data_IF_587013933108
#
_entry.id   IF_587013933108
#
_cell.length_a   1.000
_cell.length_b   1.000
_cell.length_c   1.000
_cell.angle_alpha   90.00
_cell.angle_beta   90.00
_cell.angle_gamma   90.00
#
_symmetry.space_group_name_H-M   'P 1'
#
loop_
_entity.id
_entity.type
_entity.pdbx_description
1 polymer ?
#
# COMPACT_ATOMS: atom_id res chain seq x y z
N UNK A 1 -22.41 11.04 -9.95
CA UNK A 1 -22.11 9.89 -9.99
C UNK A 1 -20.76 9.92 -9.48
N UNK A 2 -20.59 9.28 -8.58
CA UNK A 2 -19.26 9.45 -7.87
C UNK A 2 -18.63 7.90 -8.57
N UNK A 3 -17.67 8.09 -9.27
CA UNK A 3 -16.97 6.49 -9.64
C UNK A 3 -15.63 6.87 -8.93
N UNK A 4 -15.33 7.45 -7.66
CA UNK A 4 -14.32 6.87 -6.83
C UNK A 4 -14.10 6.37 -5.72
N UNK A 5 -15.78 5.98 -5.17
CA UNK A 5 -15.73 5.54 -4.03
C UNK A 5 -15.53 4.17 -4.55
N UNK A 6 -15.46 3.27 -5.31
CA UNK A 6 -15.73 1.83 -5.55
C UNK A 6 -13.86 1.59 -5.33
N UNK A 7 -12.86 2.44 -5.36
CA UNK A 7 -11.41 2.17 -6.22
C UNK A 7 -11.15 1.16 -4.36
N UNK A 8 -11.42 1.76 -3.53
CA UNK A 8 -11.08 0.72 -2.57
C UNK A 8 -11.60 -0.57 -2.24
N UNK A 9 -12.82 -0.80 -2.75
CA UNK A 9 -13.27 -2.56 -2.63
C UNK A 9 -12.62 -2.78 -3.75
N UNK A 10 -12.32 -2.51 -5.02
CA UNK A 10 -11.89 -2.51 -5.86
C UNK A 10 -10.28 -3.18 -5.70
N UNK A 11 -9.26 -2.07 -4.83
CA UNK A 11 -8.19 -2.54 -4.68
C UNK A 11 -7.96 -3.88 -3.59
N UNK A 12 -9.18 -4.10 -2.51
CA UNK A 12 -8.97 -5.26 -1.69
C UNK A 12 -9.24 -6.27 -2.73
N UNK A 13 -10.32 -6.28 -3.16
CA UNK A 13 -10.77 -7.72 -4.15
C UNK A 13 -9.79 -8.08 -4.83
N UNK A 14 -9.25 -7.17 -5.59
CA UNK A 14 -7.85 -7.44 -6.14
C UNK A 14 -6.60 -8.28 -6.17
N UNK A 15 -6.28 -7.78 -4.71
CA UNK A 15 -5.21 -8.33 -3.89
C UNK A 15 -5.69 -9.23 -2.66
N UNK A 16 -7.02 -9.42 -2.06
CA UNK A 16 -7.07 -10.13 -1.33
C UNK A 16 -6.92 -11.59 -1.27
N UNK A 17 -7.26 -12.48 -3.01
CA UNK A 17 -7.21 -13.39 -3.24
C UNK A 17 -4.99 -13.97 -3.19
N UNK A 18 -4.19 -12.54 -3.31
CA UNK A 18 -2.86 -12.75 -3.20
C UNK A 18 -2.56 -12.71 -1.64
N UNK A 19 -3.17 -12.31 -0.53
CA UNK A 19 -2.57 -12.06 0.71
C UNK A 19 -2.14 -13.30 0.83
N UNK A 20 -2.12 -14.38 1.21
CA UNK A 20 -1.39 -15.54 1.58
C UNK A 20 -0.15 -15.53 0.56
N UNK A 21 -0.35 -15.36 -0.35
CA UNK A 21 0.85 -15.07 -1.37
C UNK A 21 1.86 -14.28 -1.00
N UNK A 22 1.39 -13.27 -0.51
CA UNK A 22 2.26 -11.97 -0.47
C UNK A 22 3.24 -11.96 0.79
N UNK A 23 2.12 -12.45 1.91
CA UNK A 23 2.90 -12.78 3.24
C UNK A 23 3.94 -13.89 3.23
N UNK A 24 3.81 -14.99 2.31
CA UNK A 24 4.53 -16.07 2.00
C UNK A 24 5.95 -15.52 1.62
N UNK A 25 5.70 -14.62 1.20
CA UNK A 25 6.79 -14.30 0.24
C UNK A 25 7.42 -13.28 0.11
N UNK A 26 6.99 -12.40 0.88
CA UNK A 26 7.42 -10.94 1.17
C UNK A 26 7.55 -10.53 2.89
N UNK A 27 6.44 -11.45 3.53
CA UNK A 27 6.51 -11.24 5.01
C UNK A 27 5.60 -10.29 5.26
N UNK A 28 4.79 -9.83 4.28
CA UNK A 28 3.71 -8.69 4.29
C UNK A 28 2.92 -9.34 5.42
N UNK A 29 2.21 -8.16 6.90
CA UNK A 29 1.41 -8.58 7.66
C UNK A 29 0.29 -7.69 7.78
N UNK A 30 0.76 -6.82 6.92
CA UNK A 30 -0.43 -5.33 6.89
C UNK A 30 -0.46 -4.71 5.58
N UNK A 31 -1.23 -4.19 5.28
CA UNK A 31 -1.15 -3.18 3.76
C UNK A 31 -2.25 -2.72 4.25
N UNK A 32 -2.03 -0.74 4.03
CA UNK A 32 -2.73 0.14 3.89
C UNK A 32 -2.73 0.99 3.01
N UNK A 33 -3.79 1.37 2.24
CA UNK A 33 -3.63 2.63 1.20
C UNK A 33 -3.89 4.20 1.75
N UNK A 34 -3.21 5.04 1.15
CA UNK A 34 -3.60 5.99 1.94
C UNK A 34 -4.13 7.52 1.16
N UNK A 35 -3.63 8.77 1.44
CA UNK A 35 -3.52 9.60 0.59
C UNK A 35 -5.20 9.65 -0.45
N UNK A 36 -5.14 10.25 -1.81
CA UNK A 36 -5.74 10.50 -2.44
C UNK A 36 -6.56 9.69 -3.01
N UNK A 37 -6.32 8.37 -3.01
CA UNK A 37 -6.92 7.31 -3.79
C UNK A 37 -7.89 6.52 -1.74
N UNK A 38 -7.47 6.80 -0.68
CA UNK A 38 -8.17 6.84 0.09
C UNK A 38 -9.47 7.34 0.15
N UNK A 39 -9.22 8.79 -0.08
CA UNK A 39 -9.76 10.08 -0.02
C UNK A 39 -10.86 10.04 -1.28
N UNK A 40 -10.85 8.85 -1.65
CA UNK A 40 -11.88 9.00 -2.95
C UNK A 40 -11.65 10.36 -3.90
N UNK A 41 -10.28 10.90 -3.82
CA UNK A 41 -9.96 11.85 -5.10
C UNK A 41 -8.73 11.60 -5.74
N UNK A 42 -8.63 10.35 -6.26
CA UNK A 42 -8.10 9.59 -7.09
C UNK A 42 -8.01 9.98 -8.65
N UNK A 43 -6.97 10.37 -9.26
CA UNK A 43 -6.96 10.32 -10.40
C UNK A 43 -6.05 9.60 -11.42
N UNK A 44 -7.04 8.60 -12.01
CA UNK A 44 -6.20 7.52 -12.70
C UNK A 44 -5.45 8.13 -13.44
N UNK A 45 -5.01 9.25 -14.07
CA UNK A 45 -4.04 9.97 -14.99
C UNK A 45 -2.72 10.26 -14.37
N UNK A 46 -2.84 11.01 -12.91
CA UNK A 46 -1.98 11.70 -12.28
C UNK A 46 -1.68 11.23 -11.37
N UNK A 47 -2.69 10.43 -10.63
CA UNK A 47 -2.44 9.95 -9.08
C UNK A 47 -1.57 8.54 -9.06
N UNK A 48 -0.51 8.12 -8.09
CA UNK A 48 0.09 7.43 -7.53
C UNK A 48 -0.89 7.02 -6.66
N UNK A 49 -0.30 5.67 -6.75
CA UNK A 49 -1.30 5.02 -5.20
C UNK A 49 -0.23 4.46 -4.07
N UNK A 50 -0.39 5.03 -3.27
CA UNK A 50 0.08 5.74 -2.21
C UNK A 50 -0.20 4.54 -0.91
N UNK A 51 0.97 3.53 -0.39
CA UNK A 51 0.59 2.70 0.40
C UNK A 51 1.48 2.46 1.69
N UNK A 52 1.32 1.67 2.92
CA UNK A 52 1.89 1.63 3.73
C UNK A 52 1.70 -0.06 3.77
N UNK A 53 3.54 -0.75 4.25
CA UNK A 53 2.96 -2.14 4.67
C UNK A 53 4.00 -2.23 5.68
N UNK A 54 3.30 -2.91 6.52
CA UNK A 54 3.52 -3.70 7.40
C UNK A 54 4.47 -5.06 7.36
N UNK A 55 5.99 -5.18 6.94
CA UNK A 55 6.39 -6.32 7.03
C UNK A 55 7.09 -7.11 8.08
N UNK A 56 7.76 -8.18 8.16
CA UNK A 56 8.15 -9.01 8.94
C UNK A 56 9.87 -8.97 8.41
N UNK A 57 11.00 -8.99 9.95
CA UNK A 57 12.74 -9.27 9.42
C UNK A 57 12.75 -8.39 8.90
N UNK A 58 12.61 -6.86 9.48
CA UNK A 58 12.84 -5.74 9.49
C UNK A 58 14.97 -5.72 9.42
N UNK A 59 15.41 -6.44 10.34
CA UNK A 59 16.85 -6.45 10.62
C UNK A 59 17.57 -7.31 10.25
N UNK A 60 16.84 -8.31 9.42
CA UNK A 60 17.54 -9.72 8.63
C UNK A 60 17.52 -9.29 6.98
N UNK A 61 18.91 -9.62 6.99
CA UNK A 61 19.66 -9.76 5.35
C UNK A 61 18.32 -9.47 4.10
N UNK A 62 18.26 -8.66 2.91
CA UNK A 62 17.45 -9.07 2.31
C UNK A 62 16.45 -8.31 2.35
N UNK A 63 16.11 -7.85 3.65
CA UNK A 63 14.89 -7.09 3.83
C UNK A 63 14.68 -5.79 3.11
N UNK A 64 15.63 -4.92 2.36
CA UNK A 64 15.50 -3.65 1.99
C UNK A 64 15.04 -4.65 0.29
N UNK A 65 15.85 -6.25 0.21
CA UNK A 65 15.40 -6.21 -1.74
C UNK A 65 13.95 -7.03 -1.49
N UNK A 66 13.36 -7.49 -0.56
CA UNK A 66 11.95 -7.97 -0.77
C UNK A 66 10.90 -6.47 -0.70
N UNK A 67 11.64 -5.84 0.34
CA UNK A 67 10.34 -4.25 0.16
C UNK A 67 10.58 -3.63 -1.41
N UNK A 68 11.46 -3.70 -1.81
CA UNK A 68 11.76 -3.36 -3.91
C UNK A 68 11.05 -3.97 -4.26
N UNK A 69 11.23 -5.43 -4.10
CA UNK A 69 10.26 -6.17 -4.94
C UNK A 69 8.68 -6.60 -4.49
N UNK A 70 8.28 -6.15 -3.26
CA UNK A 70 7.05 -6.23 -3.36
C UNK A 70 6.43 -4.89 -3.70
N UNK A 71 7.47 -3.63 -3.96
CA UNK A 71 6.72 -2.66 -4.27
C UNK A 71 6.63 -2.87 -6.13
N UNK A 72 7.87 -3.43 -6.84
CA UNK A 72 7.72 -3.63 -7.86
C UNK A 72 5.99 -4.47 -8.35
N UNK A 73 5.95 -5.46 -7.20
CA UNK A 73 4.91 -6.96 -7.53
C UNK A 73 3.29 -5.48 -7.58
N UNK A 74 3.43 -4.30 -6.41
CA UNK A 74 1.96 -4.12 -6.24
C UNK A 74 2.31 -3.17 -7.54
N UNK A 75 3.43 -2.80 -8.19
CA UNK A 75 3.03 -1.58 -9.23
C UNK A 75 2.80 -2.85 -10.47
N UNK A 76 3.41 -3.80 -10.75
CA UNK A 76 2.81 -4.78 -11.70
C UNK A 76 1.48 -5.38 -11.85
N UNK A 77 0.95 -5.59 -10.39
CA UNK A 77 -0.43 -5.86 -10.26
C UNK A 77 -1.47 -4.87 -10.73
N UNK A 78 -1.10 -3.74 -10.26
CA UNK A 78 -2.20 -2.66 -9.91
C UNK A 78 -1.97 -1.84 -11.35
N UNK A 79 -1.07 -2.39 -12.18
CA UNK A 79 -1.32 -1.34 -13.93
C UNK A 79 -0.43 0.03 -13.51
N UNK A 80 0.17 0.37 -12.14
CA UNK A 80 0.08 1.67 -12.28
C UNK A 80 1.35 1.67 -11.14
N UNK A 81 2.37 3.27 -11.23
CA UNK A 81 3.40 3.45 -10.06
C UNK A 81 2.47 3.45 -8.57
N UNK A 82 3.44 2.71 -7.81
CA UNK A 82 2.93 2.94 -6.19
C UNK A 82 4.54 3.15 -5.66
N UNK A 83 3.85 3.94 -4.39
CA UNK A 83 4.63 4.18 -3.28
C UNK A 83 4.26 3.73 -2.37
N UNK A 84 5.54 3.28 -1.98
CA UNK A 84 5.40 2.27 -0.81
C UNK A 84 6.69 2.93 0.20
N UNK A 85 5.49 2.85 1.76
CA UNK A 85 6.17 3.55 2.82
C UNK A 85 5.79 2.24 4.21
N UNK A 86 7.26 2.22 4.47
CA UNK A 86 6.62 1.49 6.13
C UNK A 86 6.69 2.71 7.47
N UNK A 87 6.49 2.46 8.49
CA UNK A 87 5.63 3.30 9.61
C UNK A 87 7.62 4.29 9.77
N UNK A 88 8.11 3.44 9.99
CA UNK A 88 9.51 4.10 10.13
C UNK A 88 9.64 5.39 9.07
N UNK A 89 9.35 5.32 7.94
CA UNK A 89 9.33 6.18 7.16
C UNK A 89 9.07 7.65 7.02
N UNK A 90 7.86 7.39 7.75
CA UNK A 90 7.17 8.50 8.26
C UNK A 90 7.56 9.60 9.80
N UNK A 91 8.37 10.44 8.98
CA UNK A 91 8.98 10.90 10.16
C UNK A 91 8.60 12.58 10.45
N UNK A 92 8.34 13.34 9.29
CA UNK A 92 7.42 14.64 8.98
C UNK A 92 5.83 14.26 10.15
N UNK A 93 5.96 15.12 10.86
CA UNK A 93 4.84 15.21 12.18
C UNK A 93 3.78 15.86 11.19
N UNK A 94 3.95 16.86 9.90
CA UNK A 94 2.61 17.14 9.33
C UNK A 94 2.41 15.93 8.04
N UNK A 95 3.60 15.46 7.81
CA UNK A 95 2.59 14.22 6.76
C UNK A 95 2.39 13.34 7.73
N UNK A 96 2.87 13.08 9.00
CA UNK A 96 2.46 11.72 9.14
C UNK A 96 0.75 12.15 9.71
N UNK A 97 0.42 13.25 10.37
CA UNK A 97 -0.88 13.82 10.65
C UNK A 97 -1.92 13.60 9.13
N UNK A 98 -1.18 14.01 7.74
CA UNK A 98 -2.27 13.69 6.97
C UNK A 98 -2.14 12.07 6.59
N UNK A 99 -1.39 10.68 6.79
CA UNK A 99 -1.50 9.46 6.41
C UNK A 99 -2.45 9.30 7.57
N UNK A 100 -2.25 10.14 8.53
CA UNK A 100 -3.03 8.93 9.74
C UNK A 100 -4.52 9.54 9.61
N UNK A 101 -4.80 10.39 8.79
CA UNK A 101 -6.43 11.17 8.35
C UNK A 101 -6.99 10.04 7.53
N UNK A 102 -6.13 9.52 6.44
CA UNK A 102 -6.26 8.71 5.50
C UNK A 102 -6.45 7.56 4.98
N UNK A 103 -5.32 6.86 6.06
CA UNK A 103 -5.61 5.51 5.88
C UNK A 103 -6.57 4.43 6.23
N UNK A 104 -6.23 3.47 5.21
CA UNK A 104 -7.27 2.29 5.19
C UNK A 104 -7.07 1.26 5.14
N UNK A 105 -7.18 0.31 5.83
CA UNK A 105 -6.70 -1.18 5.49
C UNK A 105 -7.22 -2.60 4.83
N UNK A 106 -6.36 -2.50 3.50
CA UNK A 106 -6.50 -3.17 2.54
C UNK A 106 -6.75 -5.09 3.19
N UNK A 107 -5.10 -5.25 3.78
CA UNK A 107 -4.88 -6.27 4.04
C UNK A 107 -4.36 -6.72 5.09
N UNK A 108 -4.52 -7.20 6.14
CA UNK A 108 -4.21 -7.96 7.33
C UNK A 108 -4.02 -9.31 7.54
N UNK A 109 -3.45 -9.91 8.14
CA UNK A 109 -3.15 -11.70 8.48
C UNK A 109 -3.38 -11.41 9.89
#
# INVERSE_FOLDING_TARGET
MDTVAPLLPLLADRLEPLRRRLCNRYGMDRLEVFGSAAKGLFDPVRSDLDFIVQMTGQREPGYARRFCSFADELAALLGRPVDLLTESMIRNPYFRKDVDATRRLLLEL
#
